data_IF_100411166858
#
_entry.id   IF_100411166858
#
_cell.length_a   1.000
_cell.length_b   1.000
_cell.length_c   1.000
_cell.angle_alpha   90.00
_cell.angle_beta   90.00
_cell.angle_gamma   90.00
#
_symmetry.space_group_name_H-M   'P 1'
#
loop_
_entity.id
_entity.type
_entity.pdbx_description
1 polymer ?
#
# COMPACT_ATOMS: atom_id res chain seq x y z
N UNK A 1 -18.26 22.40 -22.55
CA UNK A 1 -18.72 21.20 -21.97
C UNK A 1 -18.12 20.00 -22.03
N UNK A 2 -17.57 19.34 -20.91
CA UNK A 2 -16.62 18.10 -20.49
C UNK A 2 -17.09 16.88 -21.06
N UNK A 3 -16.58 16.87 -22.98
CA UNK A 3 -16.68 15.72 -23.08
C UNK A 3 -15.72 14.39 -22.59
N UNK A 4 -16.50 13.83 -21.99
CA UNK A 4 -15.76 12.75 -21.04
C UNK A 4 -15.34 11.91 -22.42
N UNK A 5 -14.44 11.93 -22.76
CA UNK A 5 -13.45 11.11 -23.98
C UNK A 5 -13.57 9.60 -23.85
N UNK A 6 -14.12 8.99 -24.42
CA UNK A 6 -14.30 7.46 -23.88
C UNK A 6 -12.41 7.05 -24.19
N UNK A 7 -11.64 6.27 -22.85
CA UNK A 7 -10.77 5.45 -23.34
C UNK A 7 -10.23 5.14 -23.96
N UNK A 8 -11.42 4.88 -24.77
CA UNK A 8 -11.16 3.93 -26.45
C UNK A 8 -10.81 4.57 -27.45
N UNK A 9 -11.30 6.57 -27.48
CA UNK A 9 -10.73 7.17 -28.44
C UNK A 9 -9.47 7.71 -28.04
N UNK A 10 -9.24 8.09 -27.00
CA UNK A 10 -8.01 8.11 -26.42
C UNK A 10 -6.67 7.17 -26.69
N UNK A 11 -6.72 6.35 -26.50
CA UNK A 11 -5.90 5.11 -26.62
C UNK A 11 -6.05 5.65 -28.56
N UNK A 12 -6.82 5.53 -29.16
CA UNK A 12 -6.95 5.29 -30.70
C UNK A 12 -6.06 6.74 -30.89
N UNK A 13 -6.18 7.36 -30.76
CA UNK A 13 -5.75 8.91 -31.16
C UNK A 13 -4.35 8.88 -30.67
N UNK A 14 -3.71 8.82 -29.14
CA UNK A 14 -2.33 8.25 -28.97
C UNK A 14 -1.86 7.49 -29.37
N UNK A 15 -2.28 6.58 -30.42
CA UNK A 15 -2.33 5.03 -30.77
C UNK A 15 -1.29 3.73 -30.12
N UNK A 16 -1.70 3.97 -28.57
CA UNK A 16 -1.40 2.90 -27.81
C UNK A 16 -2.94 1.98 -27.76
N UNK A 17 -2.97 0.48 -27.47
CA UNK A 17 -3.91 0.04 -26.99
C UNK A 17 -4.38 0.54 -25.80
N UNK A 18 -5.79 0.06 -25.64
CA UNK A 18 -6.50 0.11 -24.47
C UNK A 18 -5.85 -0.82 -23.28
N UNK A 19 -5.39 -2.19 -23.91
CA UNK A 19 -4.93 -2.87 -23.00
C UNK A 19 -3.73 -2.55 -22.32
N UNK A 20 -2.74 -1.51 -23.09
CA UNK A 20 -1.75 -1.17 -22.77
C UNK A 20 -1.66 -0.16 -22.15
N UNK A 21 -2.54 0.68 -22.40
CA UNK A 21 -3.50 1.84 -21.18
C UNK A 21 -3.98 1.98 -19.53
N UNK A 22 -4.61 0.21 -19.63
CA UNK A 22 -5.16 -0.36 -18.21
C UNK A 22 -3.89 -1.01 -17.49
N UNK A 23 -2.90 -1.78 -18.58
CA UNK A 23 -1.89 -2.44 -17.97
C UNK A 23 -0.67 -1.55 -17.18
N UNK A 24 0.11 -0.38 -17.81
CA UNK A 24 -0.30 0.97 -17.04
C UNK A 24 -0.43 1.29 -16.30
N UNK A 25 -1.73 1.27 -15.66
CA UNK A 25 -2.47 2.10 -14.58
C UNK A 25 -2.70 0.82 -13.64
N UNK A 26 -2.30 -0.42 -13.62
CA UNK A 26 -2.70 -1.44 -12.81
C UNK A 26 -1.02 -1.09 -12.09
N UNK A 27 0.14 -1.69 -13.29
CA UNK A 27 1.43 -1.04 -12.74
C UNK A 27 1.88 0.01 -11.93
N UNK A 28 1.18 1.38 -12.51
CA UNK A 28 1.63 2.18 -11.18
C UNK A 28 0.49 2.38 -9.69
N UNK A 29 -0.33 1.43 -10.04
CA UNK A 29 -1.13 0.95 -8.82
C UNK A 29 -0.72 -0.24 -7.88
N UNK A 30 0.07 -1.04 -8.46
CA UNK A 30 0.91 -2.04 -7.64
C UNK A 30 2.71 -2.36 -7.72
N UNK A 31 2.91 -1.07 -6.73
CA UNK A 31 4.37 -1.22 -6.18
C UNK A 31 4.95 -2.02 -5.10
N UNK A 32 5.91 -2.69 -5.31
CA UNK A 32 6.14 -3.75 -4.20
C UNK A 32 6.17 -3.41 -2.43
N UNK A 33 6.06 -1.35 -2.37
CA UNK A 33 5.60 -1.15 -1.39
C UNK A 33 4.76 -1.58 -0.93
N UNK A 34 3.57 -1.35 -1.51
CA UNK A 34 2.17 -1.56 -0.85
C UNK A 34 2.06 -2.65 -0.29
N UNK A 35 2.41 -4.03 -1.71
CA UNK A 35 2.42 -5.70 -0.79
C UNK A 35 2.99 -5.60 0.94
N UNK A 36 4.22 -5.02 0.64
CA UNK A 36 5.18 -4.75 2.09
C UNK A 36 4.46 -4.55 3.23
N UNK A 37 3.52 -3.32 2.62
CA UNK A 37 2.47 -2.58 3.65
C UNK A 37 1.39 -2.93 4.01
N UNK A 38 1.05 -3.67 3.52
CA UNK A 38 -0.25 -4.80 3.57
C UNK A 38 0.39 -5.94 4.71
N UNK A 39 1.37 -6.78 4.62
CA UNK A 39 2.24 -7.47 5.47
C UNK A 39 2.55 -7.15 6.80
N UNK A 40 2.79 -5.87 6.84
CA UNK A 40 3.04 -5.25 7.96
C UNK A 40 1.70 -4.91 8.97
N UNK A 41 0.77 -4.27 8.44
CA UNK A 41 -0.58 -3.93 8.40
C UNK A 41 -1.11 -5.17 9.14
N UNK A 42 -0.95 -6.17 8.41
CA UNK A 42 -1.62 -8.07 8.85
C UNK A 42 -0.43 -7.97 10.41
N UNK A 43 0.66 -8.12 10.18
CA UNK A 43 1.05 -7.90 11.71
C UNK A 43 1.28 -7.11 12.82
N UNK A 44 0.99 -6.18 12.15
CA UNK A 44 0.53 -5.33 13.38
C UNK A 44 -0.71 -4.97 13.86
N UNK A 45 -2.06 -6.13 13.11
CA UNK A 45 -3.18 -6.35 14.13
C UNK A 45 -2.86 -7.53 14.30
N UNK A 46 -2.43 -8.42 14.30
CA UNK A 46 -2.19 -10.05 15.12
C UNK A 46 -1.55 -9.50 16.53
N UNK A 47 -0.53 -8.56 16.25
CA UNK A 47 -0.25 -8.34 17.33
C UNK A 47 -1.36 -7.19 18.57
N UNK A 48 -2.02 -7.04 17.29
CA UNK A 48 -3.21 -6.15 18.79
C UNK A 48 -4.30 -7.06 18.79
N UNK A 49 -4.12 -8.41 18.45
CA UNK A 49 -5.18 -8.51 18.80
C UNK A 49 -4.94 -9.93 20.09
N UNK A 50 -3.52 -9.59 20.97
CA UNK A 50 -3.29 -9.70 22.12
C UNK A 50 -3.38 -8.59 22.79
N UNK A 51 -4.16 -8.86 24.02
CA UNK A 51 -4.66 -7.60 25.26
C UNK A 51 -3.32 -6.63 25.25
N UNK A 52 -2.18 -7.83 25.51
CA UNK A 52 -1.13 -6.94 26.02
C UNK A 52 -0.33 -5.84 25.24
N UNK A 53 -0.58 -5.80 24.01
CA UNK A 53 0.24 -5.24 23.00
C UNK A 53 -1.16 -3.92 22.07
N UNK A 54 -2.53 -4.14 22.71
CA UNK A 54 -3.41 -3.86 21.91
C UNK A 54 -3.29 -1.81 22.14
N UNK A 55 -2.80 -1.89 23.37
CA UNK A 55 -2.54 -0.31 23.81
C UNK A 55 -1.11 0.50 23.06
N UNK A 56 -0.46 -0.97 22.67
CA UNK A 56 0.86 -0.29 22.61
C UNK A 56 1.07 0.77 21.23
N UNK A 57 1.71 2.15 21.07
CA UNK A 57 1.68 2.47 20.16
C UNK A 57 3.10 2.69 19.79
N UNK A 58 3.06 3.12 18.38
CA UNK A 58 4.73 3.07 17.08
C UNK A 58 6.14 3.06 17.95
N UNK A 59 6.05 3.41 18.96
CA UNK A 59 7.63 3.58 19.85
C UNK A 59 7.53 1.94 20.55
N UNK A 60 6.66 1.53 20.69
CA UNK A 60 6.89 0.23 21.84
C UNK A 60 6.18 -0.95 20.87
N UNK A 61 5.33 -0.84 19.56
CA UNK A 61 5.53 -1.79 18.30
C UNK A 61 6.67 -1.94 17.44
N UNK A 62 7.56 -0.87 17.09
CA UNK A 62 8.78 -0.92 16.35
C UNK A 62 9.43 -2.28 17.14
N UNK A 63 10.35 -2.18 18.26
CA UNK A 63 11.22 -3.20 18.64
C UNK A 63 10.08 -4.56 18.13
N UNK A 64 8.94 -4.96 18.63
CA UNK A 64 8.28 -6.00 18.79
C UNK A 64 7.59 -6.58 17.15
N UNK A 65 7.96 -5.43 16.19
CA UNK A 65 8.30 -5.30 14.92
C UNK A 65 9.28 -6.40 14.27
N UNK A 66 10.52 -5.34 14.97
CA UNK A 66 11.81 -5.87 14.67
C UNK A 66 12.50 -7.19 15.28
N UNK A 67 11.96 -7.46 16.25
CA UNK A 67 12.07 -8.71 17.00
C UNK A 67 11.33 -9.99 16.20
N UNK A 68 10.10 -9.46 15.12
CA UNK A 68 9.45 -10.61 14.11
C UNK A 68 10.59 -10.08 13.05
N UNK A 69 11.51 -9.74 12.80
CA UNK A 69 12.32 -9.63 11.66
C UNK A 69 12.15 -8.67 10.65
N UNK A 70 11.27 -7.75 10.98
CA UNK A 70 10.38 -6.14 10.51
C UNK A 70 11.27 -5.14 10.43
N UNK A 71 12.51 -4.35 9.81
CA UNK A 71 12.88 -3.46 10.11
C UNK A 71 12.30 -2.36 9.45
N UNK A 72 11.45 -1.59 10.03
CA UNK A 72 11.19 -0.47 9.02
C UNK A 72 11.25 0.89 10.27
N UNK A 73 11.08 1.88 9.58
CA UNK A 73 11.34 3.22 9.83
C UNK A 73 10.28 3.34 10.80
N UNK A 74 10.29 4.52 12.20
CA UNK A 74 9.42 5.13 12.87
C UNK A 74 7.97 5.61 12.13
N UNK A 75 8.79 6.16 11.01
CA UNK A 75 7.36 7.49 10.13
C UNK A 75 6.67 6.65 9.32
N UNK A 76 7.60 5.45 8.50
CA UNK A 76 7.21 3.76 7.43
C UNK A 76 5.62 3.59 8.95
N UNK A 77 5.96 3.44 9.63
CA UNK A 77 5.08 2.28 10.75
C UNK A 77 4.01 2.84 11.62
N UNK A 78 4.36 4.84 11.51
CA UNK A 78 3.56 5.65 11.99
C UNK A 78 2.37 5.64 11.07
N UNK A 79 2.74 5.82 9.68
CA UNK A 79 2.17 5.84 8.36
C UNK A 79 1.09 4.50 7.99
N UNK A 80 1.71 3.66 8.64
CA UNK A 80 0.66 2.15 8.13
C UNK A 80 0.03 2.07 9.50
N UNK A 81 -0.15 2.41 10.71
CA UNK A 81 -0.96 2.68 11.95
C UNK A 81 -1.93 3.81 11.84
N UNK A 82 -2.07 4.35 10.61
CA UNK A 82 -3.14 5.15 10.79
C UNK A 82 -3.88 4.70 10.08
#
# INVERSE_FOLDING_TARGET
MSEQFPITSLCRVMEVTRSRFYSWRKRRNNTDRSSRDGEIVGLIRDLRSNKRFRSFGTRRLKPLLEDLGEIISRKRLRRLMR
#
